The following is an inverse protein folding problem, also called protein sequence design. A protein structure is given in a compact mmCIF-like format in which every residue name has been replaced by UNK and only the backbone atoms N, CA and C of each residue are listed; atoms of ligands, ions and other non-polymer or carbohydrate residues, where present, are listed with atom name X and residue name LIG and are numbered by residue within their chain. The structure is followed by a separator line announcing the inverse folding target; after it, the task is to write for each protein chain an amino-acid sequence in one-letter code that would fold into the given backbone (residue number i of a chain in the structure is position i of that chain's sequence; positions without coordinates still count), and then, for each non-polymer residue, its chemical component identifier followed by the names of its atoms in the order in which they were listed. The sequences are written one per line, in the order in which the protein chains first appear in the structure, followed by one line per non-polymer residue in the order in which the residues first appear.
data_IF_187362956041
#
_entry.id   IF_187362956041
#
_cell.length_a   1.000
_cell.length_b   1.000
_cell.length_c   1.000
_cell.angle_alpha   90.00
_cell.angle_beta   90.00
_cell.angle_gamma   90.00
#
_symmetry.space_group_name_H-M   'P 1'
#
loop_
_entity.id
_entity.type
_entity.pdbx_description
1 polymer ?
#
# COMPACT_ATOMS: atom_id res chain seq x y z
N UNK A 1 -5.92 11.04 -2.99
CA UNK A 1 -5.05 12.16 -2.53
C UNK A 1 -3.39 11.16 -3.19
N UNK A 2 -3.11 10.02 -3.62
CA UNK A 2 -1.90 9.57 -4.59
C UNK A 2 -1.63 9.82 -5.17
N UNK A 3 -3.37 9.95 -5.99
CA UNK A 3 -3.14 10.41 -7.53
C UNK A 3 -3.23 11.90 -7.72
N UNK A 4 -3.21 13.29 -6.64
CA UNK A 4 -2.55 14.06 -7.06
C UNK A 4 -1.92 13.98 -6.80
N UNK A 5 -0.94 13.85 -5.74
CA UNK A 5 0.31 14.00 -5.62
C UNK A 5 1.46 13.25 -6.58
N UNK A 6 0.88 12.29 -7.09
CA UNK A 6 1.19 11.67 -8.55
C UNK A 6 1.31 12.51 -9.78
N UNK A 7 0.21 13.11 -9.52
CA UNK A 7 -0.12 14.05 -10.64
C UNK A 7 1.36 15.34 -10.73
N UNK A 8 1.14 15.81 -9.47
CA UNK A 8 1.99 17.26 -9.23
C UNK A 8 3.67 16.51 -9.43
N UNK A 9 4.05 15.26 -9.34
CA UNK A 9 5.53 15.13 -9.49
C UNK A 9 5.58 14.97 -11.13
N UNK A 10 4.78 14.20 -11.61
CA UNK A 10 4.57 14.20 -13.01
C UNK A 10 5.20 15.59 -12.99
N UNK A 11 4.51 16.82 -13.11
CA UNK A 11 5.05 17.87 -13.17
C UNK A 11 5.74 18.72 -12.82
N UNK A 12 6.06 18.64 -11.44
CA UNK A 12 7.28 19.25 -10.94
C UNK A 12 8.74 18.51 -10.81
N UNK A 13 8.91 17.08 -10.77
CA UNK A 13 9.65 16.67 -10.51
C UNK A 13 10.20 15.07 -11.64
N UNK A 14 9.79 15.41 -13.09
CA UNK A 14 10.13 13.96 -14.33
C UNK A 14 11.17 14.10 -14.06
N UNK A 15 12.00 14.67 -14.30
CA UNK A 15 13.89 14.06 -13.66
C UNK A 15 13.58 12.83 -12.61
N UNK A 16 13.05 12.83 -11.27
CA UNK A 16 13.37 11.69 -10.55
C UNK A 16 12.97 10.39 -10.80
N UNK A 17 12.22 10.43 -12.50
CA UNK A 17 11.92 8.76 -12.69
C UNK A 17 13.02 8.19 -13.68
N UNK A 18 14.28 9.47 -13.85
CA UNK A 18 15.19 8.62 -14.29
C UNK A 18 16.90 8.08 -13.21
N UNK A 19 16.36 8.43 -12.22
CA UNK A 19 16.49 7.91 -10.60
C UNK A 19 15.45 6.64 -10.28
N UNK A 20 14.16 6.24 -10.88
CA UNK A 20 13.46 5.20 -10.01
C UNK A 20 14.25 3.62 -10.64
N UNK A 21 14.56 3.67 -9.49
CA UNK A 21 15.17 2.06 -9.51
C UNK A 21 14.05 0.94 -9.32
N UNK A 22 13.92 0.01 -10.29
CA UNK A 22 13.24 -1.28 -10.80
C UNK A 22 14.34 -1.94 -9.48
N UNK A 23 12.84 -1.87 -8.31
CA UNK A 23 13.43 -2.66 -7.22
C UNK A 23 14.19 -4.30 -7.55
N UNK A 24 14.05 -5.03 -8.38
CA UNK A 24 14.53 -5.83 -9.30
C UNK A 24 15.96 -6.11 -9.81
N UNK A 25 16.13 -5.08 -10.09
CA UNK A 25 17.48 -4.05 -10.82
C UNK A 25 18.37 -4.10 -9.06
N UNK A 26 17.85 -3.16 -8.39
CA UNK A 26 18.82 -2.90 -7.30
C UNK A 26 18.87 -3.57 -6.54
N UNK A 27 17.72 -5.10 -5.93
CA UNK A 27 18.89 -5.93 -5.61
C UNK A 27 19.43 -6.60 -6.11
N UNK A 28 19.89 -6.96 -7.54
CA UNK A 28 20.70 -7.61 -8.28
C UNK A 28 22.30 -6.40 -8.56
N UNK A 29 21.91 -5.48 -8.44
CA UNK A 29 23.18 -4.67 -7.99
C UNK A 29 23.76 -4.61 -6.73
N UNK A 30 23.25 -4.40 -5.61
CA UNK A 30 23.50 -4.42 -3.94
C UNK A 30 23.85 -5.93 -3.74
N UNK A 31 23.19 -7.24 -4.22
CA UNK A 31 23.37 -8.26 -3.77
C UNK A 31 22.38 -9.09 -2.53
N UNK A 32 23.08 -9.49 -1.75
CA UNK A 32 22.72 -10.06 -0.28
C UNK A 32 22.24 -8.50 0.70
N UNK A 33 22.76 -7.60 0.65
CA UNK A 33 22.78 -6.28 1.66
C UNK A 33 21.16 -5.74 1.36
N UNK A 34 20.62 -5.91 -0.32
CA UNK A 34 19.23 -5.26 -0.86
C UNK A 34 18.18 -6.52 -0.10
N UNK A 35 19.00 -7.57 0.26
CA UNK A 35 17.60 -8.92 -0.12
C UNK A 35 16.48 -8.47 1.02
N UNK A 36 15.30 -9.14 1.30
CA UNK A 36 14.45 -9.01 2.30
C UNK A 36 14.61 -9.33 3.50
N UNK A 37 15.69 -10.44 3.33
CA UNK A 37 16.77 -10.69 4.67
C UNK A 37 17.44 -9.95 5.61
N UNK A 38 18.27 -9.16 4.84
CA UNK A 38 19.19 -7.93 5.09
C UNK A 38 18.35 -6.85 6.20
N UNK A 39 17.71 -6.61 4.62
CA UNK A 39 16.39 -5.35 5.31
C UNK A 39 15.92 -5.59 6.67
N UNK A 40 15.36 -6.61 6.58
CA UNK A 40 15.10 -7.03 8.14
C UNK A 40 15.81 -7.18 9.28
N UNK A 41 17.03 -7.31 8.88
CA UNK A 41 18.09 -7.46 10.03
C UNK A 41 18.63 -6.01 10.75
N UNK A 42 18.35 -5.13 9.68
CA UNK A 42 18.23 -3.92 9.51
C UNK A 42 17.13 -2.57 10.42
N UNK A 43 16.32 -3.27 9.83
CA UNK A 43 14.64 -2.68 10.80
C UNK A 43 14.91 -3.28 11.98
N UNK A 44 15.00 -4.72 12.35
CA UNK A 44 15.32 -5.37 13.84
C UNK A 44 16.08 -4.61 14.14
N UNK A 45 17.32 -4.52 13.72
CA UNK A 45 18.30 -4.02 14.62
C UNK A 45 17.73 -2.02 14.87
N UNK A 46 17.50 -1.41 14.38
CA UNK A 46 16.92 0.47 14.14
C UNK A 46 16.03 0.24 14.97
N UNK A 47 14.82 -0.74 15.01
CA UNK A 47 13.59 -0.28 16.16
C UNK A 47 13.69 -1.13 17.50
N UNK A 48 14.56 -1.86 17.47
CA UNK A 48 15.52 -2.27 18.98
C UNK A 48 16.36 -1.38 19.89
N UNK A 49 17.38 -0.90 18.57
CA UNK A 49 18.10 0.54 19.37
C UNK A 49 16.54 1.44 19.82
N UNK A 50 15.91 1.71 18.98
CA UNK A 50 15.07 2.97 19.54
C UNK A 50 14.53 2.16 20.92
N UNK A 51 13.86 1.04 21.05
CA UNK A 51 13.27 0.86 22.18
C UNK A 51 14.03 0.75 23.41
N UNK A 52 15.30 0.66 23.19
CA UNK A 52 16.45 0.53 24.09
C UNK A 52 16.68 -1.19 24.58
N UNK A 53 16.64 -1.33 23.96
CA UNK A 53 16.72 -3.24 24.23
C UNK A 53 18.11 -4.12 24.13
N UNK A 54 18.35 -4.75 25.12
CA UNK A 54 19.58 -5.21 25.48
C UNK A 54 20.16 -5.96 24.05
N UNK A 55 21.65 -5.89 23.94
CA UNK A 55 22.18 -6.58 22.79
C UNK A 55 21.60 -8.07 22.20
N UNK A 56 21.37 -8.84 22.90
CA UNK A 56 20.42 -10.10 22.82
C UNK A 56 19.40 -9.77 22.59
N UNK A 57 18.72 -9.24 23.20
CA UNK A 57 17.03 -8.90 22.23
C UNK A 57 17.49 -8.43 20.79
N UNK A 58 17.86 -7.30 20.90
CA UNK A 58 18.15 -6.78 19.26
C UNK A 58 18.56 -7.73 18.22
N UNK A 59 19.29 -8.86 18.67
CA UNK A 59 20.16 -9.68 17.86
C UNK A 59 18.66 -10.84 17.28
N UNK A 60 18.21 -11.14 18.28
CA UNK A 60 16.66 -11.96 18.68
C UNK A 60 15.60 -10.80 17.51
N UNK A 61 15.53 -9.96 18.41
CA UNK A 61 14.42 -9.16 16.77
C UNK A 61 15.34 -8.89 15.36
N UNK A 62 16.37 -8.73 15.37
CA UNK A 62 16.90 -8.28 13.94
C UNK A 62 16.70 -10.27 13.31
N UNK A 63 16.78 -11.06 13.36
CA UNK A 63 16.67 -12.44 13.30
C UNK A 63 15.56 -12.37 12.81
N UNK A 64 14.54 -12.69 13.93
CA UNK A 64 13.52 -12.59 13.95
C UNK A 64 12.75 -12.04 12.32
N UNK A 65 12.64 -10.76 12.33
CA UNK A 65 12.31 -9.83 11.37
C UNK A 65 12.75 -10.01 10.10
N UNK A 66 14.05 -10.55 9.95
CA UNK A 66 14.45 -10.96 8.62
C UNK A 66 13.66 -12.28 8.16
N UNK A 67 13.43 -13.57 9.12
CA UNK A 67 12.81 -14.41 8.73
C UNK A 67 11.44 -14.26 8.18
N UNK A 68 10.70 -13.30 8.89
CA UNK A 68 9.17 -13.55 8.66
C UNK A 68 9.17 -13.03 7.60
N UNK A 69 10.53 -11.21 6.96
CA UNK A 69 10.03 -10.77 5.77
C UNK A 69 9.97 -11.95 4.52
N UNK A 70 11.24 -12.67 5.03
CA UNK A 70 11.15 -13.77 3.42
C UNK A 70 10.09 -14.81 3.67
N UNK A 71 9.55 -15.15 4.61
CA UNK A 71 8.38 -16.11 4.82
C UNK A 71 7.50 -15.33 4.21
N UNK A 72 6.69 -14.33 4.85
CA UNK A 72 5.82 -13.41 4.01
C UNK A 72 5.43 -13.51 2.19
N UNK A 73 7.09 -13.17 1.64
CA UNK A 73 7.35 -12.95 0.45
C UNK A 73 7.01 -14.58 -0.42
N UNK A 74 7.59 -15.32 0.45
CA UNK A 74 7.63 -16.97 -0.27
C UNK A 74 6.21 -17.69 -0.04
N UNK A 75 5.64 -16.89 0.98
CA UNK A 75 3.80 -17.20 1.46
C UNK A 75 3.42 -17.03 0.73
N UNK A 76 3.28 -15.30 0.26
CA UNK A 76 2.96 -14.95 -0.78
C UNK A 76 2.84 -15.27 -2.33
N UNK A 77 3.87 -15.73 -2.41
CA UNK A 77 4.40 -15.96 -4.00
C UNK A 77 3.22 -17.58 -4.35
N UNK A 78 3.43 -18.47 -3.09
CA UNK A 78 3.14 -19.71 -3.44
C UNK A 78 1.32 -19.67 -3.21
N UNK A 79 0.73 -18.59 -2.33
CA UNK A 79 -1.01 -18.36 -2.40
C UNK A 79 -1.04 -17.48 -3.73
N UNK A 80 -0.55 -16.71 -4.61
CA UNK A 80 -0.72 -16.17 -5.53
C UNK A 80 -0.47 -17.66 -6.88
N UNK A 81 0.25 -18.39 -6.76
CA UNK A 81 0.65 -19.39 -7.44
C UNK A 81 -1.00 -20.41 -7.24
N UNK A 82 -1.14 -20.53 -6.27
CA UNK A 82 -2.41 -21.75 -5.82
C UNK A 82 -3.47 -21.05 -6.11
N UNK A 83 -3.85 -19.39 -6.41
CA UNK A 83 -5.04 -18.78 -6.80
C UNK A 83 -5.12 -18.24 -8.41
N UNK A 84 -4.10 -18.47 -8.55
CA UNK A 84 -3.77 -18.23 -10.48
C UNK A 84 -4.83 -18.85 -11.11
N UNK A 85 -4.93 -20.47 -11.06
CA UNK A 85 -5.70 -21.09 -11.99
C UNK A 85 -7.43 -21.23 -11.60
N UNK A 86 -7.71 -20.84 -10.33
CA UNK A 86 -8.88 -20.81 -10.23
C UNK A 86 -9.63 -19.43 -10.64
N UNK A 87 -8.89 -17.98 -10.63
CA UNK A 87 -9.03 -16.96 -11.11
C UNK A 87 -8.97 -16.90 -12.44
N UNK A 88 -7.77 -17.58 -13.16
CA UNK A 88 -8.12 -18.01 -15.09
C UNK A 88 -9.42 -18.82 -15.48
N UNK A 89 -10.13 -19.47 -14.45
CA UNK A 89 -10.70 -20.68 -14.83
C UNK A 89 -12.49 -19.58 -14.55
N UNK A 90 -12.37 -18.57 -13.34
CA UNK A 90 -13.88 -17.72 -13.21
C UNK A 90 -13.47 -16.26 -14.57
N UNK A 91 -12.81 -16.37 -14.77
CA UNK A 91 -12.25 -14.98 -15.97
C UNK A 91 -13.04 -15.99 -17.13
N UNK A 92 -12.47 -16.79 -17.76
CA UNK A 92 -13.00 -17.69 -18.92
C UNK A 92 -14.52 -18.63 -18.56
N UNK A 93 -14.95 -18.76 -17.37
CA UNK A 93 -15.93 -19.09 -17.22
C UNK A 93 -17.01 -17.70 -17.13
N UNK A 94 -16.88 -16.46 -16.92
CA UNK A 94 -17.75 -15.53 -17.00
C UNK A 94 -17.54 -14.80 -18.35
N UNK A 95 -16.57 -14.73 -19.40
CA UNK A 95 -15.98 -14.38 -20.83
C UNK A 95 -16.67 -15.14 -21.41
N UNK A 96 -17.20 -16.48 -20.87
CA UNK A 96 -18.20 -17.40 -21.90
C UNK A 96 -19.76 -17.30 -21.56
N UNK A 97 -19.77 -16.68 -20.70
CA UNK A 97 -21.29 -16.47 -20.30
C UNK A 97 -22.11 -14.73 -20.25
N UNK A 98 -21.04 -14.15 -20.35
CA UNK A 98 -21.14 -12.68 -20.50
C UNK A 98 -20.95 -11.71 -21.46
N UNK A 99 -21.13 -12.53 -22.85
CA UNK A 99 -21.37 -12.13 -24.30
C UNK A 99 -20.54 -10.06 -24.23
N UNK A 100 -19.46 -10.30 -24.44
CA UNK A 100 -19.07 -8.71 -24.42
C UNK A 100 -18.39 -8.38 -23.41
N UNK A 101 -18.18 -8.45 -22.18
CA UNK A 101 -17.88 -7.92 -21.12
C UNK A 101 -17.23 -8.20 -20.54
N UNK A 102 -15.69 -7.87 -20.29
CA UNK A 102 -14.83 -7.93 -19.71
C UNK A 102 -15.03 -8.13 -18.04
N UNK A 103 -14.66 -9.21 -17.28
CA UNK A 103 -14.60 -9.28 -16.08
C UNK A 103 -13.28 -8.88 -15.33
N UNK A 104 -12.87 -7.78 -15.00
CA UNK A 104 -11.76 -7.85 -14.04
C UNK A 104 -11.93 -8.43 -12.75
N UNK A 105 -11.23 -9.01 -12.38
CA UNK A 105 -11.03 -10.11 -11.01
C UNK A 105 -10.46 -8.81 -10.06
N UNK A 106 -10.83 -8.27 -9.18
CA UNK A 106 -10.24 -7.71 -8.21
C UNK A 106 -9.29 -8.45 -7.23
N UNK A 107 -8.01 -8.01 -6.94
CA UNK A 107 -6.69 -9.28 -6.53
C UNK A 107 -6.59 -8.11 -5.40
N UNK A 108 -6.70 -9.14 -4.02
CA UNK A 108 -6.60 -8.80 -2.36
C UNK A 108 -5.29 -8.42 -2.34
N UNK A 109 -4.84 -8.10 -1.06
CA UNK A 109 -3.39 -7.74 -0.34
C UNK A 109 -2.53 -9.33 -0.09
N UNK A 110 -3.22 -10.44 -0.27
CA UNK A 110 -2.48 -11.69 -0.64
C UNK A 110 -1.36 -11.31 -1.71
N UNK A 111 -1.92 -11.22 -2.87
CA UNK A 111 -1.85 -11.22 -4.64
C UNK A 111 -0.48 -10.34 -4.35
N UNK A 112 -1.05 -8.99 -3.79
CA UNK A 112 0.32 -7.86 -3.68
C UNK A 112 1.47 -7.83 -2.82
N UNK A 113 1.18 -8.45 -1.78
CA UNK A 113 2.42 -9.06 -1.08
C UNK A 113 3.38 -9.76 -1.43
N UNK A 114 3.40 -10.67 -2.46
CA UNK A 114 4.46 -11.20 -3.59
C UNK A 114 5.52 -10.01 -4.14
N UNK A 115 4.91 -8.73 -4.28
CA UNK A 115 5.25 -7.33 -5.14
C UNK A 115 6.82 -7.20 -4.04
N UNK A 116 7.76 -6.79 -4.55
CA UNK A 116 9.11 -6.52 -3.81
C UNK A 116 9.24 -4.86 -3.66
N UNK A 117 8.04 -4.25 -4.30
CA UNK A 117 7.93 -2.79 -4.08
C UNK A 117 7.53 -2.46 -2.95
N UNK A 118 6.72 -3.53 -2.49
CA UNK A 118 5.59 -3.16 -1.62
C UNK A 118 6.26 -3.22 -0.47
N UNK A 119 7.45 -4.25 -0.62
CA UNK A 119 8.24 -4.04 0.97
C UNK A 119 9.20 -3.48 0.93
N UNK A 120 10.08 -3.21 -0.19
CA UNK A 120 10.88 -2.33 -0.55
C UNK A 120 9.93 -0.38 0.19
N UNK A 121 9.31 -0.22 -0.55
CA UNK A 121 8.85 0.81 0.23
C UNK A 121 8.45 1.02 1.59
N UNK A 122 7.63 -0.24 1.87
CA UNK A 122 7.16 -0.57 3.63
C UNK A 122 8.40 -0.63 4.61
N UNK A 123 9.46 -0.88 4.21
CA UNK A 123 10.25 -0.59 4.90
C UNK A 123 11.11 0.62 5.21
N UNK A 124 11.38 1.67 4.35
CA UNK A 124 11.79 2.78 4.33
C UNK A 124 10.72 3.74 5.05
N UNK A 125 9.38 3.53 4.81
CA UNK A 125 8.60 4.26 5.43
C UNK A 125 7.99 4.11 7.11
N UNK A 126 8.51 2.65 7.33
CA UNK A 126 8.33 2.24 8.72
C UNK A 126 9.01 3.01 9.70
N UNK A 127 10.24 3.71 9.54
CA UNK A 127 11.11 4.31 10.24
C UNK A 127 10.20 5.94 10.05
N UNK A 128 10.10 6.44 9.04
CA UNK A 128 9.51 7.88 8.49
C UNK A 128 8.22 7.66 9.29
N UNK A 129 7.21 6.85 9.47
CA UNK A 129 6.34 6.24 10.23
C UNK A 129 6.28 7.06 11.78
N UNK A 130 7.28 6.09 12.20
CA UNK A 130 7.44 6.27 13.68
C UNK A 130 7.93 7.54 14.31
N UNK A 131 9.04 8.37 13.31
CA UNK A 131 9.12 9.68 13.42
C UNK A 131 8.36 10.28 13.89
N UNK A 132 7.05 10.61 12.11
CA UNK A 132 6.42 11.13 12.09
C UNK A 132 4.96 11.26 13.40
N UNK A 133 4.83 9.68 14.09
CA UNK A 133 3.91 9.80 14.79
C UNK A 133 4.57 10.33 16.42
N UNK A 134 5.94 10.72 16.31
CA UNK A 134 6.24 10.97 17.31
C UNK A 134 6.01 13.08 17.48
N UNK A 135 6.45 13.55 16.44
CA UNK A 135 6.11 14.10 15.85
C UNK A 135 4.94 15.24 15.35
N UNK A 136 3.89 14.60 15.41
CA UNK A 136 3.12 14.93 14.34
C UNK A 136 2.19 15.51 15.24
N UNK A 137 1.57 16.92 15.95
CA UNK A 137 0.83 17.60 16.76
C UNK A 137 -0.50 16.81 16.41
N UNK A 138 -0.77 16.41 18.03
CA UNK A 138 -2.40 15.83 18.30
C UNK A 138 -2.66 14.17 17.51
N UNK A 139 -1.51 13.56 17.35
CA UNK A 139 -1.16 12.32 16.94
C UNK A 139 -1.46 11.76 18.64
N UNK A 140 -2.22 10.33 19.15
CA UNK A 140 -2.48 10.01 20.02
C UNK A 140 -2.02 8.23 19.53
N UNK A 141 -1.80 8.24 18.41
CA UNK A 141 -1.86 6.79 17.69
C UNK A 141 -0.30 6.34 17.96
N UNK A 142 0.58 5.53 18.44
CA UNK A 142 1.89 4.95 18.26
C UNK A 142 1.28 3.54 17.43
N UNK A 143 2.45 3.68 16.33
CA UNK A 143 1.64 3.22 15.00
C UNK A 143 2.22 1.92 15.15
N UNK A 144 1.48 0.75 13.95
CA UNK A 144 1.45 -0.77 13.96
C UNK A 144 1.70 -0.92 12.74
N UNK A 145 3.08 -1.63 12.18
CA UNK A 145 3.10 -2.00 10.74
C UNK A 145 2.47 -2.60 9.94
N UNK A 146 1.13 -2.89 10.23
CA UNK A 146 0.17 -2.59 8.77
C UNK A 146 -0.08 -1.57 8.75
N UNK A 147 -0.13 -1.34 8.92
CA UNK A 147 -0.48 0.54 8.26
C UNK A 147 -0.30 0.82 6.97
N UNK A 148 1.36 0.49 6.90
CA UNK A 148 2.02 0.82 6.05
C UNK A 148 1.97 -0.30 5.32
N UNK A 149 2.13 -1.89 5.41
CA UNK A 149 2.21 -2.97 4.32
C UNK A 149 1.11 -3.46 3.63
N UNK A 150 -0.46 -2.99 4.48
CA UNK A 150 -1.75 -3.39 4.09
C UNK A 150 -2.38 -2.15 3.54
N UNK A 151 -2.21 -0.70 4.31
CA UNK A 151 -2.94 0.11 3.79
C UNK A 151 -2.76 1.29 3.14
N UNK A 152 -1.39 1.19 3.20
CA UNK A 152 -0.46 2.74 1.97
C UNK A 152 -0.25 2.04 0.99
N UNK A 153 0.87 1.23 0.63
CA UNK A 153 1.82 0.27 0.39
C UNK A 153 1.03 -0.07 -1.29
N UNK A 154 -0.05 -1.00 -1.14
CA UNK A 154 -0.85 -1.53 -2.58
C UNK A 154 -1.28 -0.76 -3.14
N UNK A 155 -1.78 0.48 -2.51
CA UNK A 155 -2.20 1.61 -3.20
C UNK A 155 -1.39 2.71 -3.79
N UNK A 156 -0.29 2.75 -3.26
CA UNK A 156 1.09 3.12 -3.87
C UNK A 156 1.61 2.92 -4.93
N UNK A 157 1.69 1.57 -4.88
CA UNK A 157 1.73 0.64 -5.71
C UNK A 157 0.99 0.82 -7.65
N UNK A 158 -0.06 1.14 -7.07
CA UNK A 158 -1.03 0.90 -8.28
C UNK A 158 -1.10 2.38 -8.63
N UNK A 159 -1.54 3.49 -8.17
CA UNK A 159 -1.19 4.59 -8.40
C UNK A 159 0.28 5.13 -9.31
N UNK A 160 1.38 4.58 -8.50
CA UNK A 160 2.89 5.39 -8.98
C UNK A 160 3.24 3.57 -10.02
N UNK A 161 2.22 2.89 -10.67
CA UNK A 161 2.71 1.90 -11.02
C UNK A 161 4.32 1.55 -10.57
N UNK A 162 4.41 0.75 -9.68
CA UNK A 162 5.38 0.29 -9.03
C UNK A 162 7.54 0.99 -8.98
N UNK A 163 6.94 2.66 -9.08
CA UNK A 163 7.62 3.68 -9.03
C UNK A 163 8.43 4.12 -8.17
N UNK A 164 9.54 3.21 -6.85
CA UNK A 164 10.05 3.43 -6.09
C UNK A 164 9.91 4.29 -5.14
N UNK A 165 10.88 5.39 -5.43
CA UNK A 165 11.09 6.63 -5.07
C UNK A 165 9.72 7.50 -5.12
N UNK A 166 8.72 7.51 -5.90
CA UNK A 166 7.43 7.89 -5.66
C UNK A 166 6.58 7.34 -4.66
N UNK A 167 6.14 5.95 -4.92
CA UNK A 167 6.08 5.60 -3.69
C UNK A 167 6.76 5.94 -1.78
N UNK A 168 7.85 6.53 -2.05
CA UNK A 168 8.27 6.54 -0.16
C UNK A 168 7.51 8.15 -0.21
N UNK A 169 8.08 8.90 -0.76
CA UNK A 169 7.78 10.30 -1.52
C UNK A 169 6.31 10.19 -1.03
N UNK A 170 5.68 9.90 -1.64
CA UNK A 170 4.10 10.48 -1.55
C UNK A 170 3.45 9.68 -0.15
N UNK A 171 4.05 8.24 -0.06
CA UNK A 171 3.81 7.62 0.77
C UNK A 171 3.93 8.39 2.84
N UNK A 172 5.34 8.95 2.57
CA UNK A 172 5.70 9.63 3.39
C UNK A 172 4.49 11.00 3.66
N UNK A 173 4.40 11.46 2.79
CA UNK A 173 3.40 12.86 2.92
C UNK A 173 1.88 12.31 3.17
N UNK A 174 1.49 11.18 2.75
CA UNK A 174 0.42 10.34 3.68
C UNK A 174 -0.34 9.63 4.54
N UNK A 175 1.28 9.27 5.40
CA UNK A 175 1.11 8.46 6.59
C UNK A 175 0.56 9.42 7.85
N UNK A 176 0.53 10.94 7.70
CA UNK A 176 0.10 11.53 8.77
C UNK A 176 -1.43 11.52 8.79
N UNK A 177 -1.96 11.56 7.44
CA UNK A 177 -3.57 11.34 7.50
C UNK A 177 -3.80 10.11 7.92
N UNK A 178 -3.11 9.12 7.59
CA UNK A 178 -3.46 7.63 8.81
C UNK A 178 -3.47 7.74 10.05
N UNK A 179 -2.31 8.29 10.65
CA UNK A 179 -1.84 8.79 12.16
C UNK A 179 -3.40 9.62 12.54
N UNK A 180 -3.72 10.66 11.95
CA UNK A 180 -4.64 11.34 12.95
C UNK A 180 -6.03 11.11 12.57
N UNK A 181 -6.67 9.82 11.53
CA UNK A 181 -7.72 9.15 11.52
C UNK A 181 -7.98 8.20 12.58
N UNK A 182 -6.63 7.41 12.98
CA UNK A 182 -6.77 6.44 13.52
C UNK A 182 -6.66 7.04 15.14
N UNK A 183 -6.31 8.10 15.09
CA UNK A 183 -6.29 8.77 16.52
C UNK A 183 -8.07 8.97 16.42
N UNK A 184 -8.56 9.77 15.71
CA UNK A 184 -9.83 10.66 15.85
C UNK A 184 -11.18 9.42 15.90
N UNK A 185 -10.45 8.55 15.15
CA UNK A 185 -12.02 6.86 15.78
C UNK A 185 -11.31 5.97 16.94
N UNK A 186 -10.06 6.14 17.54
CA UNK A 186 -10.03 5.80 18.38
C UNK A 186 -11.00 5.75 19.86
N UNK A 187 -11.77 6.88 20.12
CA UNK A 187 -12.65 6.76 21.61
C UNK A 187 -13.93 5.29 20.76
N UNK A 188 -14.55 6.03 19.52
CA UNK A 188 -15.28 4.66 19.12
C UNK A 188 -14.99 3.42 19.18
N UNK A 189 -14.28 3.17 18.39
CA UNK A 189 -12.85 1.76 18.57
C UNK A 189 -12.90 0.94 19.95
N UNK A 190 -12.84 2.08 20.92
CA UNK A 190 -12.50 1.48 22.14
C UNK A 190 -13.58 1.50 23.10
N UNK A 191 -14.71 2.33 22.84
CA UNK A 191 -16.16 1.93 23.14
C UNK A 191 -17.05 1.01 22.99
N UNK A 192 -16.72 0.03 21.36
CA UNK A 192 -17.06 -0.73 20.81
C UNK A 192 -16.17 -1.82 21.22
N UNK A 193 -15.17 -2.03 21.65
CA UNK A 193 -14.39 -3.39 22.10
C UNK A 193 -14.83 -3.49 23.70
N UNK A 194 -15.03 -2.06 24.42
CA UNK A 194 -15.41 -2.62 25.72
C UNK A 194 -17.11 -3.02 25.64
N UNK A 195 -17.52 -2.63 24.90
CA UNK A 195 -18.94 -2.97 24.78
C UNK A 195 -19.53 -4.33 24.57
N UNK A 196 -18.24 -4.92 23.61
CA UNK A 196 -18.33 -6.42 23.30
C UNK A 196 -17.39 -7.36 23.80
N UNK A 197 -17.07 -6.85 24.94
CA UNK A 197 -15.77 -7.46 25.59
C UNK A 197 -14.28 -7.97 24.86
N UNK A 198 -14.15 -7.25 24.04
CA UNK A 198 -12.77 -7.54 23.34
C UNK A 198 -11.80 -6.71 24.09
N UNK A 199 -11.90 -5.53 24.62
CA UNK A 199 -11.19 -4.72 25.27
C UNK A 199 -9.95 -5.41 26.14
N UNK A 200 -8.57 -5.41 25.78
CA UNK A 200 -7.51 -6.29 26.15
C UNK A 200 -7.58 -6.02 27.52
N UNK A 201 -7.30 -7.00 27.85
CA UNK A 201 -7.02 -7.40 29.51
C UNK A 201 -5.50 -6.55 29.34
N UNK A 202 -5.04 -5.70 30.79
CA UNK A 202 -3.96 -5.27 31.69
C UNK A 202 -3.38 -3.62 30.65
N UNK A 203 -4.41 -3.37 29.86
CA UNK A 203 -4.51 -2.17 30.02
C UNK A 203 -5.19 -1.60 30.41
N UNK A 204 -5.47 -0.11 31.13
CA UNK A 204 -5.88 1.30 32.01
C UNK A 204 -6.70 0.95 31.33
N UNK A 205 -8.11 1.32 32.45
CA UNK A 205 -9.94 1.83 32.06
C UNK A 205 -9.37 3.07 30.99
N UNK A 206 -8.86 4.15 31.20
CA UNK A 206 -8.35 4.88 30.28
C UNK A 206 -7.71 4.88 29.30
N UNK A 207 -7.24 3.64 29.15
CA UNK A 207 -6.37 3.22 27.71
C UNK A 207 -7.69 3.17 26.40
N UNK A 208 -7.06 4.23 25.52
CA UNK A 208 -7.49 3.73 24.04
C UNK A 208 -7.01 2.87 22.94
N UNK A 209 -7.55 2.12 22.59
CA UNK A 209 -7.17 1.54 21.70
C UNK A 209 -7.63 2.05 20.09
N UNK A 210 -7.59 1.76 18.73
CA UNK A 210 -7.22 2.35 17.63
C UNK A 210 -7.11 0.95 17.04
N UNK A 211 -7.98 1.35 15.66
CA UNK A 211 -7.80 0.61 14.15
C UNK A 211 -7.27 1.08 13.13
N UNK A 212 -6.24 0.29 12.70
CA UNK A 212 -5.49 1.50 11.67
C UNK A 212 -4.71 0.38 10.44
N UNK A 213 -5.12 -1.09 10.36
CA UNK A 213 -4.15 -1.72 9.69
C UNK A 213 -5.05 -1.38 7.57
N UNK A 214 -6.08 -1.66 7.90
CA UNK A 214 -6.97 -2.51 6.28
C UNK A 214 -7.76 -0.70 6.16
N UNK A 215 -8.81 -0.03 6.53
CA UNK A 215 -9.39 0.95 6.55
C UNK A 215 -8.44 2.04 6.13
N UNK A 216 -8.67 3.00 5.27
CA UNK A 216 -8.11 4.72 4.26
C UNK A 216 -8.67 5.14 6.00
N UNK A 217 -7.46 6.55 5.73
CA UNK A 217 -7.86 7.92 6.36
C UNK A 217 -9.93 8.37 6.06
N UNK A 218 -9.96 8.00 4.93
CA UNK A 218 -11.65 8.68 4.57
C UNK A 218 -12.57 7.54 4.96
N UNK A 219 -12.07 6.81 4.99
CA UNK A 219 -13.37 5.78 5.88
C UNK A 219 -13.85 5.87 7.15
N UNK A 220 -12.23 6.37 8.13
CA UNK A 220 -11.91 6.98 9.49
C UNK A 220 -12.90 8.00 9.31
N UNK A 221 -12.08 8.74 9.05
CA UNK A 221 -13.42 10.39 8.54
C UNK A 221 -14.29 10.23 8.48
N UNK A 222 -15.19 10.15 7.29
CA UNK A 222 -16.62 9.12 7.78
C UNK A 222 -16.97 8.40 8.60
N UNK A 223 -16.18 7.48 9.32
CA UNK A 223 -16.49 6.73 10.26
C UNK A 223 -17.08 7.75 11.68
N UNK A 224 -15.77 8.70 11.87
CA UNK A 224 -15.95 9.64 12.68
C UNK A 224 -16.92 10.33 12.74
N UNK A 225 -17.32 10.93 11.44
CA UNK A 225 -18.85 12.07 11.59
C UNK A 225 -19.69 11.40 11.70
N UNK A 226 -20.10 9.76 11.24
CA UNK A 226 -21.26 9.02 11.04
C UNK A 226 -21.30 8.81 13.00
N UNK A 227 -20.26 8.42 13.42
CA UNK A 227 -20.29 8.05 15.09
C UNK A 227 -21.24 9.26 15.48
N UNK A 228 -20.64 10.33 14.98
CA UNK A 228 -20.81 11.45 16.37
C UNK A 228 -22.31 12.05 16.15
N UNK A 229 -22.93 11.91 14.70
CA UNK A 229 -24.18 12.42 14.31
C UNK A 229 -24.88 10.92 15.15
N UNK A 230 -24.45 9.40 15.27
CA UNK A 230 -25.20 9.05 15.99
C UNK A 230 -25.57 8.87 17.51
N UNK A 231 -24.64 9.65 17.89
CA UNK A 231 -24.75 10.08 19.32
C UNK A 231 -25.48 11.75 19.20
N UNK A 232 -26.14 11.80 18.48
CA UNK A 232 -27.17 12.61 18.54
C UNK A 232 -26.69 14.39 18.50
N UNK A 233 -26.11 14.17 17.44
CA UNK A 233 -24.42 15.62 17.15
C UNK A 233 -25.44 16.38 15.98
N UNK A 234 -26.12 16.87 15.48
CA UNK A 234 -27.02 16.63 14.71
C UNK A 234 -26.49 17.75 13.69
N UNK A 235 -24.84 18.58 13.75
CA UNK A 235 -24.70 19.19 12.78
C UNK A 235 -23.79 18.09 12.05
N UNK A 236 -23.22 16.78 12.88
CA UNK A 236 -22.23 16.02 12.47
C UNK A 236 -23.26 14.92 11.02
N UNK A 237 -24.39 15.15 11.28
CA UNK A 237 -25.19 14.58 9.92
C UNK A 237 -24.90 15.57 8.41
N UNK A 238 -24.68 17.01 8.77
CA UNK A 238 -24.40 17.53 7.62
C UNK A 238 -23.15 17.82 6.81
N UNK A 239 -22.08 17.62 8.20
CA UNK A 239 -21.00 17.14 7.82
C UNK A 239 -20.53 15.97 7.16
N UNK A 240 -21.14 14.70 7.27
CA UNK A 240 -20.93 13.59 6.71
C UNK A 240 -21.71 13.52 5.28
N UNK A 241 -23.02 13.95 5.27
CA UNK A 241 -22.86 14.66 4.14
C UNK A 241 -22.39 14.80 2.68
N UNK A 242 -21.77 16.29 3.25
CA UNK A 242 -20.57 16.74 2.61
C UNK A 242 -19.81 16.11 2.09
N UNK A 243 -18.82 15.46 3.40
CA UNK A 243 -17.77 14.58 3.23
C UNK A 243 -17.89 13.61 2.23
N UNK A 244 -19.13 12.71 2.33
CA UNK A 244 -19.51 11.79 1.22
C UNK A 244 -19.48 12.25 0.28
N UNK A 245 -20.62 13.41 -0.37
CA UNK A 245 -21.02 14.03 -1.19
C UNK A 245 -19.30 14.09 -2.34
N UNK A 246 -18.46 15.17 -1.33
CA UNK A 246 -17.04 15.15 -1.81
C UNK A 246 -16.17 13.59 -2.34
N UNK A 247 -16.18 12.28 -1.50
CA UNK A 247 -15.82 11.73 -1.69
C UNK A 247 -16.33 11.08 -2.90
N UNK A 248 -17.49 11.00 -3.45
CA UNK A 248 -18.05 10.16 -4.64
C UNK A 248 -18.09 11.27 -5.67
N UNK A 249 -17.70 12.92 -5.54
CA UNK A 249 -16.82 13.54 -6.74
C UNK A 249 -15.19 13.28 -7.04
N UNK A 250 -14.55 12.90 -6.08
CA UNK A 250 -13.17 13.05 -6.11
C UNK A 250 -13.00 11.32 -6.54
N UNK A 251 -14.19 10.32 -5.74
CA UNK A 251 -13.78 8.65 -6.58
C UNK A 251 -14.28 9.14 -8.36
N UNK A 252 -15.14 9.91 -8.93
CA UNK A 252 -15.63 9.43 -9.70
C UNK A 252 -14.83 10.69 -10.94
N UNK A 253 -13.60 11.30 -10.34
CA UNK A 253 -12.76 12.01 -11.15
C UNK A 253 -11.64 10.58 -11.05
N UNK A 254 -10.85 9.97 -9.84
CA UNK A 254 -10.32 8.94 -9.78
C UNK A 254 -10.40 8.13 -10.85
N UNK A 255 -11.64 7.40 -10.97
CA UNK A 255 -11.79 6.38 -12.04
C UNK A 255 -11.79 7.04 -13.15
N UNK A 256 -12.37 8.22 -13.42
CA UNK A 256 -11.84 8.74 -14.60
C UNK A 256 -10.45 8.51 -14.94
N UNK A 257 -9.64 9.01 -14.65
CA UNK A 257 -8.12 9.30 -14.31
C UNK A 257 -7.69 8.04 -14.70
N UNK A 258 -7.82 6.92 -13.89
CA UNK A 258 -7.12 5.43 -13.79
C UNK A 258 -8.08 4.40 -15.32
N UNK A 259 -9.08 5.04 -15.67
CA UNK A 259 -9.62 5.06 -17.00
C UNK A 259 -8.54 5.21 -17.91
N UNK A 260 -8.90 6.32 -18.40
CA UNK A 260 -7.34 6.98 -19.25
C UNK A 260 -6.14 6.64 -19.00
N UNK A 261 -5.65 6.04 -17.41
CA UNK A 261 -4.24 5.92 -18.00
C UNK A 261 -4.31 3.97 -18.24
N UNK A 262 -5.45 3.72 -17.65
CA UNK A 262 -5.11 1.87 -18.08
C UNK A 262 -5.34 2.23 -19.74
N UNK A 263 -6.05 3.20 -20.29
CA UNK A 263 -6.26 2.91 -21.79
C UNK A 263 -4.65 3.07 -22.76
N UNK A 264 -4.28 4.02 -21.98
CA UNK A 264 -2.73 4.71 -22.64
C UNK A 264 -1.95 3.43 -22.10
N UNK A 265 -1.73 2.41 -21.35
CA UNK A 265 -0.41 1.54 -20.73
C UNK A 265 -0.66 0.54 -22.00
N UNK A 266 -2.51 -0.02 -21.70
CA UNK A 266 -2.82 -0.58 -23.00
C UNK A 266 -1.87 -0.22 -24.46
N UNK A 267 -2.41 0.22 -25.17
CA UNK A 267 -1.71 1.25 -26.05
C UNK A 267 -0.61 0.87 -26.30
N UNK A 268 0.18 1.36 -25.19
CA UNK A 268 2.07 1.63 -24.93
C UNK A 268 2.51 0.31 -24.96
N UNK A 269 1.48 -0.90 -24.19
CA UNK A 269 1.65 -2.37 -24.04
C UNK A 269 1.96 -3.31 -25.51
N UNK A 270 0.65 -2.67 -26.59
CA UNK A 270 0.34 -3.47 -27.93
C UNK A 270 1.58 -2.92 -28.86
N UNK A 271 1.83 -1.42 -28.35
CA UNK A 271 2.92 -0.40 -29.71
C UNK A 271 4.38 -1.75 -29.11
N UNK A 272 4.86 -2.05 -27.97
CA UNK A 272 5.65 -2.51 -27.62
C UNK A 272 6.16 -4.20 -28.11
N UNK A 273 4.73 -4.68 -28.10
CA UNK A 273 4.31 -6.36 -28.56
C UNK A 273 4.41 -5.98 -30.27
N UNK A 274 3.97 -5.31 -30.90
CA UNK A 274 4.01 -5.35 -32.06
C UNK A 274 5.34 -5.59 -32.53
N UNK A 275 5.66 -6.79 -33.26
CA UNK A 275 7.08 -7.11 -33.98
C UNK A 275 7.47 -5.97 -34.84
N UNK A 276 8.68 -5.18 -34.98
CA UNK A 276 9.40 -4.71 -35.60
C UNK A 276 9.58 -5.10 -37.90
N UNK A 277 8.52 -4.80 -37.81
CA UNK A 277 8.28 -5.13 -39.20
C UNK A 277 8.91 -3.99 -40.18
N UNK A 278 10.12 -3.44 -39.61
CA UNK A 278 10.30 -2.21 -40.43
C UNK A 278 12.20 -2.70 -40.47
N UNK A 279 12.23 -4.44 -40.74
CA UNK A 279 14.09 -4.14 -40.73
C UNK A 279 14.40 -5.19 -41.73
N UNK A 280 13.21 -6.04 -42.72
CA UNK A 280 13.57 -7.16 -42.99
C UNK A 280 13.70 -7.59 -44.62
N UNK A 281 14.78 -6.70 -44.96
CA UNK A 281 15.14 -6.66 -46.41
C UNK A 281 16.47 -6.54 -46.27
N UNK A 282 17.23 -8.01 -46.32
CA UNK A 282 18.67 -7.96 -46.76
C UNK A 282 19.06 -9.61 -46.30
N UNK A 283 18.95 -10.41 -47.51
CA UNK A 283 19.88 -11.48 -46.98
C UNK A 283 19.05 -12.95 -46.91
N UNK A 284 18.49 -12.83 -47.93
CA UNK A 284 18.53 -14.73 -48.81
C UNK A 284 19.36 -14.00 -50.12
N UNK A 285 20.61 -14.19 -50.38
CA UNK A 285 21.06 -14.79 -51.53
C UNK A 285 22.57 -15.55 -51.16
N UNK A 286 22.59 -16.89 -51.34
CA UNK A 286 24.03 -17.43 -51.41
C UNK A 286 24.34 -18.19 -50.48
N UNK A 287 23.99 -19.34 -50.28
CA UNK A 287 25.15 -20.67 -49.83
C UNK A 287 24.57 -21.68 -51.00
N UNK A 288 24.95 -22.24 -52.09
CA UNK A 288 25.40 -23.42 -52.76
C UNK A 288 26.45 -23.97 -52.26
#
# INVERSE_FOLDING_TARGET
VIMVFDKIFDKLFPWLDKYDFDAAKLNSKIGFWGSKFAIGIYLGIFVGLLAGQTPTQIFSLAFTAAVCLELFSLIGAWFIAAVEPLSQGITDFANKRLKGRTINIGLDWPFLAGRAEIWAAANVLAPIMLLEAIILPGNKLLPLGGIIAMGVTPALLVVTRGKLIRMIVIGAIELPLFLWSGTLIAPFVTQTAKAVGAFPSGLSASAQISHTTMEGPIEKFLGYLVGNASQGQIEFVLYAGLALAAYLLIFIWYARQMKKRNAAYAAEKEQKAAPSVANGNVAYAEAK
#
